data_IF_991208345113
#
_entry.id   IF_991208345113
#
_cell.length_a   1.000
_cell.length_b   1.000
_cell.length_c   1.000
_cell.angle_alpha   90.00
_cell.angle_beta   90.00
_cell.angle_gamma   90.00
#
_symmetry.space_group_name_H-M   'P 1'
#
loop_
_entity.id
_entity.type
_entity.pdbx_description
1 polymer ?
#
# COMPACT_ATOMS: atom_id res chain seq x y z
N UNK A 1 -26.46 -20.61 20.04
CA UNK A 1 -24.80 -21.65 19.60
C UNK A 1 -24.77 -21.22 18.27
N UNK A 2 -23.98 -20.80 17.74
CA UNK A 2 -24.25 -19.91 16.42
C UNK A 2 -22.28 -20.26 15.92
N UNK A 3 -21.58 -21.08 15.40
CA UNK A 3 -20.38 -21.69 15.25
C UNK A 3 -19.99 -20.90 13.82
N UNK A 4 -19.14 -20.48 13.92
CA UNK A 4 -18.71 -19.69 12.59
C UNK A 4 -17.37 -20.80 12.30
N UNK A 5 -17.51 -22.05 11.52
CA UNK A 5 -16.53 -22.04 10.52
C UNK A 5 -15.80 -21.40 9.66
N UNK A 6 -14.57 -21.05 10.26
CA UNK A 6 -13.87 -20.62 9.00
C UNK A 6 -13.00 -21.26 8.69
N UNK A 7 -13.52 -21.83 7.62
CA UNK A 7 -12.72 -23.03 6.87
C UNK A 7 -11.62 -22.09 5.59
N UNK A 8 -10.58 -21.24 5.76
CA UNK A 8 -9.79 -20.21 4.44
C UNK A 8 -8.43 -20.31 5.38
N UNK A 9 -7.61 -20.75 4.52
CA UNK A 9 -6.06 -20.85 4.97
C UNK A 9 -5.62 -19.51 4.56
N UNK A 10 -5.98 -18.36 4.46
CA UNK A 10 -5.35 -17.50 3.66
C UNK A 10 -5.36 -15.42 4.52
N UNK A 11 -5.79 -15.98 5.45
CA UNK A 11 -5.95 -14.39 6.52
C UNK A 11 -5.00 -14.82 7.32
N UNK A 12 -4.06 -14.80 7.40
CA UNK A 12 -3.17 -14.76 8.06
C UNK A 12 -2.87 -13.08 8.87
N UNK A 13 -3.62 -12.52 9.48
CA UNK A 13 -3.21 -11.58 10.52
C UNK A 13 -2.00 -11.39 10.82
N UNK A 14 -0.91 -10.45 10.82
CA UNK A 14 0.40 -10.54 11.11
C UNK A 14 0.80 -10.58 11.85
N UNK A 15 0.30 -11.49 13.19
CA UNK A 15 0.71 -11.37 14.84
C UNK A 15 1.01 -12.69 14.97
N UNK A 16 2.37 -12.48 14.62
CA UNK A 16 3.78 -13.94 14.90
C UNK A 16 4.08 -12.98 15.99
N UNK A 17 3.91 -13.34 17.12
CA UNK A 17 4.67 -12.64 18.40
C UNK A 17 6.01 -12.50 18.30
N UNK A 18 6.39 -10.90 18.29
CA UNK A 18 8.00 -10.32 17.61
C UNK A 18 8.37 -10.08 19.27
N UNK A 19 9.27 -11.27 19.39
CA UNK A 19 10.18 -10.91 20.95
C UNK A 19 11.14 -9.57 21.08
N UNK A 20 11.18 -8.50 19.95
CA UNK A 20 12.16 -7.23 19.79
C UNK A 20 11.22 -6.29 19.25
N UNK A 21 11.72 -5.03 20.40
CA UNK A 21 10.84 -3.62 20.00
C UNK A 21 10.80 -4.01 18.70
N UNK A 22 9.72 -3.69 17.73
CA UNK A 22 9.27 -3.38 15.89
C UNK A 22 9.60 -1.98 16.00
N UNK A 23 11.18 -1.82 15.83
CA UNK A 23 11.03 -0.53 14.63
C UNK A 23 10.01 0.25 14.22
N UNK A 24 9.82 1.22 14.54
CA UNK A 24 8.43 1.72 13.70
C UNK A 24 9.05 3.52 13.08
N UNK A 25 8.41 3.75 12.36
CA UNK A 25 8.36 5.34 11.90
C UNK A 25 7.39 6.07 12.39
N UNK A 26 6.85 6.93 12.85
CA UNK A 26 5.80 8.08 13.01
C UNK A 26 5.23 8.90 12.06
N UNK A 27 4.12 9.07 11.87
CA UNK A 27 3.49 9.73 10.24
C UNK A 27 3.14 10.84 10.94
N UNK A 28 4.17 12.13 10.72
CA UNK A 28 4.03 13.14 11.44
C UNK A 28 2.64 13.96 11.82
N UNK A 29 1.33 13.87 10.67
CA UNK A 29 0.31 14.79 10.78
C UNK A 29 -0.45 13.57 12.02
N UNK A 30 -0.52 12.05 12.18
CA UNK A 30 -1.29 11.20 12.44
C UNK A 30 -0.58 10.98 13.58
N UNK A 31 0.32 10.68 13.69
CA UNK A 31 0.71 10.35 15.27
C UNK A 31 0.69 8.79 15.08
N UNK A 32 0.38 8.04 13.67
CA UNK A 32 0.40 6.56 13.74
C UNK A 32 1.91 6.27 13.66
N UNK A 33 2.29 5.30 14.68
CA UNK A 33 3.53 4.49 14.14
C UNK A 33 3.21 2.99 13.27
N UNK A 34 4.05 3.21 11.91
CA UNK A 34 4.20 2.15 11.22
C UNK A 34 5.42 1.58 11.17
N UNK A 35 5.27 -0.33 11.30
CA UNK A 35 6.25 -0.71 11.56
C UNK A 35 7.24 -0.84 10.21
N UNK A 36 8.31 -0.68 10.77
CA UNK A 36 9.64 -0.31 9.75
C UNK A 36 10.40 -1.61 8.70
N UNK A 37 9.71 -2.88 9.14
CA UNK A 37 9.54 -4.25 9.00
C UNK A 37 8.37 -4.75 9.42
N UNK A 38 8.68 -5.92 8.36
CA UNK A 38 7.30 -7.05 8.05
C UNK A 38 7.58 -7.91 7.51
N UNK A 39 6.67 -9.15 7.87
CA UNK A 39 6.66 -10.57 6.90
C UNK A 39 5.73 -10.05 5.59
N UNK A 40 6.24 -10.93 4.48
CA UNK A 40 4.93 -10.67 3.88
C UNK A 40 4.61 -11.96 3.20
N UNK A 41 3.69 -12.30 2.70
CA UNK A 41 2.95 -13.48 2.52
C UNK A 41 3.59 -14.92 2.42
N UNK A 42 4.73 -14.76 1.76
CA UNK A 42 5.67 -15.88 0.95
C UNK A 42 6.97 -15.89 1.75
N UNK A 43 6.80 -15.45 3.38
CA UNK A 43 7.69 -15.58 4.43
C UNK A 43 8.68 -14.68 3.91
N UNK A 44 9.00 -13.79 3.00
CA UNK A 44 10.49 -12.97 2.65
C UNK A 44 10.28 -11.40 3.53
N UNK A 45 11.36 -11.11 4.00
CA UNK A 45 11.54 -9.90 4.83
C UNK A 45 11.21 -8.48 3.65
N UNK A 46 10.38 -7.70 4.26
CA UNK A 46 9.74 -6.58 3.26
C UNK A 46 10.22 -5.09 4.17
N UNK A 47 10.46 -4.53 3.78
CA UNK A 47 10.96 -2.76 4.22
C UNK A 47 10.11 -1.70 4.14
N UNK A 48 9.81 -0.91 5.19
CA UNK A 48 8.91 0.42 5.18
C UNK A 48 9.84 1.49 3.79
N UNK A 49 9.35 1.79 2.69
CA UNK A 49 10.14 2.62 1.55
C UNK A 49 9.38 3.55 1.53
N UNK A 50 8.00 3.81 1.78
CA UNK A 50 7.12 5.09 1.89
C UNK A 50 6.12 5.18 2.89
N UNK A 51 5.58 6.12 3.55
CA UNK A 51 5.18 6.70 4.41
C UNK A 51 3.93 7.91 4.20
N UNK A 52 2.92 7.92 3.77
CA UNK A 52 1.87 9.21 3.81
C UNK A 52 0.42 8.99 4.40
N UNK A 53 0.08 10.14 4.55
CA UNK A 53 -1.38 10.62 5.31
C UNK A 53 -2.48 10.34 4.10
N UNK A 54 -3.68 9.95 3.87
CA UNK A 54 -4.61 10.23 3.09
C UNK A 54 -5.65 11.31 3.85
N UNK A 55 -5.77 12.13 3.35
CA UNK A 55 -6.82 13.40 3.78
C UNK A 55 -8.13 13.51 2.83
N UNK A 56 -9.20 13.62 3.62
CA UNK A 56 -10.71 14.20 2.84
C UNK A 56 -10.53 15.80 2.50
N UNK A 57 -10.70 16.26 1.12
CA UNK A 57 -10.63 17.66 0.44
C UNK A 57 -11.47 18.47 1.70
N UNK A 58 -12.69 18.63 1.51
CA UNK A 58 -13.78 19.59 2.40
C UNK A 58 -13.60 19.99 3.31
N UNK A 59 -12.98 18.72 4.35
CA UNK A 59 -12.98 19.11 5.95
C UNK A 59 -11.73 18.82 6.27
N UNK A 60 -10.27 18.52 5.82
CA UNK A 60 -9.19 18.27 6.05
C UNK A 60 -8.92 16.88 6.85
N UNK A 61 -9.66 16.10 6.95
CA UNK A 61 -10.26 15.01 7.65
C UNK A 61 -9.40 13.84 7.58
N UNK A 62 -8.12 13.37 8.16
CA UNK A 62 -7.03 12.23 8.18
C UNK A 62 -8.23 11.11 7.95
N UNK A 63 -8.03 10.06 7.24
CA UNK A 63 -8.66 9.20 7.13
C UNK A 63 -7.92 7.81 7.43
N UNK A 64 -6.58 7.35 7.09
CA UNK A 64 -5.64 6.44 6.93
C UNK A 64 -4.04 7.03 6.59
N UNK A 65 -3.16 5.92 7.59
CA UNK A 65 -2.01 6.06 6.92
C UNK A 65 -1.54 4.97 5.88
N UNK A 66 -0.80 5.06 4.64
CA UNK A 66 -0.79 4.11 3.67
C UNK A 66 1.27 3.98 4.18
N UNK A 67 1.11 2.89 4.20
CA UNK A 67 2.79 2.73 4.18
C UNK A 67 2.93 1.85 2.93
N UNK A 68 3.86 2.04 2.41
CA UNK A 68 4.45 1.14 1.43
C UNK A 68 6.10 0.22 1.55
N UNK A 69 5.72 -1.02 1.25
CA UNK A 69 6.72 -1.79 1.61
C UNK A 69 7.19 -2.30 0.47
N UNK A 70 8.48 -2.94 0.07
CA UNK A 70 8.98 -3.53 -1.20
C UNK A 70 10.27 -4.62 0.39
N UNK A 71 9.94 -5.88 -0.39
CA UNK A 71 10.83 -7.34 -0.24
C UNK A 71 12.29 -6.63 -0.49
N UNK A 72 13.18 -7.14 0.91
CA UNK A 72 14.42 -7.23 0.78
C UNK A 72 15.18 -7.29 -0.42
N UNK A 73 15.35 -8.58 -1.28
CA UNK A 73 15.30 -9.14 -2.26
C UNK A 73 15.01 -7.71 -3.52
N UNK A 74 13.72 -7.23 -3.51
CA UNK A 74 13.49 -6.36 -4.38
C UNK A 74 14.08 -5.11 -4.13
N UNK A 75 14.34 -4.49 -3.38
CA UNK A 75 15.30 -3.21 -2.94
C UNK A 75 17.02 -3.70 -3.29
N UNK A 76 17.72 -4.81 -3.32
CA UNK A 76 18.31 -4.98 -3.96
C UNK A 76 18.35 -4.91 -5.44
N UNK A 77 17.23 -5.52 -6.36
CA UNK A 77 17.40 -5.19 -7.52
C UNK A 77 17.11 -3.47 -7.74
N UNK A 78 16.14 -2.78 -6.58
CA UNK A 78 16.14 -1.60 -7.22
C UNK A 78 17.51 -0.41 -7.06
N UNK A 79 18.27 -0.87 -6.22
CA UNK A 79 19.86 -0.08 -6.12
C UNK A 79 20.15 -0.12 -7.36
N UNK A 80 20.39 -0.85 -8.25
CA UNK A 80 20.55 -1.30 -9.61
C UNK A 80 20.04 -0.48 -10.60
N UNK A 81 18.20 0.41 -9.91
CA UNK A 81 17.85 0.49 -11.47
C UNK A 81 18.29 1.51 -12.32
N UNK A 82 18.91 1.25 -13.48
CA UNK A 82 19.36 2.37 -14.64
C UNK A 82 18.37 2.94 -14.76
N UNK A 83 18.28 4.47 -14.88
CA UNK A 83 17.21 5.77 -15.43
C UNK A 83 16.19 5.91 -14.36
N UNK A 84 16.71 5.44 -13.03
CA UNK A 84 15.91 5.82 -12.02
C UNK A 84 16.50 7.30 -11.73
N UNK A 85 14.63 8.33 -11.65
CA UNK A 85 15.57 9.79 -11.49
C UNK A 85 14.22 9.90 -10.57
N UNK A 86 15.03 10.53 -9.28
CA UNK A 86 13.97 10.84 -7.87
C UNK A 86 12.81 11.70 -8.66
N UNK A 87 13.08 13.19 -8.88
CA UNK A 87 12.05 14.25 -9.15
C UNK A 87 11.20 13.81 -10.03
N UNK A 88 11.30 12.95 -11.54
CA UNK A 88 10.70 12.29 -12.17
C UNK A 88 9.63 11.10 -11.38
N UNK A 89 10.20 10.34 -10.78
CA UNK A 89 9.69 9.48 -9.60
C UNK A 89 8.28 10.56 -8.75
N UNK A 90 8.30 11.25 -8.31
CA UNK A 90 7.56 12.14 -7.68
C UNK A 90 6.81 13.13 -8.43
N UNK A 91 7.10 13.16 -9.66
CA UNK A 91 5.92 14.16 -10.73
C UNK A 91 4.88 13.62 -10.68
N UNK A 92 3.82 14.52 -10.21
CA UNK A 92 2.34 14.39 -10.42
C UNK A 92 1.73 13.85 -12.21
N UNK A 93 2.90 14.43 -13.04
CA UNK A 93 1.68 14.49 -13.92
C UNK A 93 3.03 13.59 -14.98
N UNK A 94 4.18 12.73 -14.37
CA UNK A 94 5.01 12.05 -15.16
C UNK A 94 4.97 10.70 -14.42
N UNK A 95 3.85 9.73 -14.50
CA UNK A 95 3.45 8.46 -13.71
C UNK A 95 4.51 7.19 -13.95
N UNK A 96 6.00 7.51 -15.47
CA UNK A 96 6.63 6.75 -16.18
C UNK A 96 7.30 5.99 -15.44
N UNK A 97 8.00 5.93 -14.43
CA UNK A 97 8.51 5.63 -13.78
C UNK A 97 7.91 4.55 -12.53
N UNK A 98 6.97 4.96 -12.19
CA UNK A 98 5.90 4.09 -11.39
C UNK A 98 5.47 3.01 -11.80
N UNK A 99 4.73 3.45 -13.13
CA UNK A 99 4.39 2.01 -14.29
C UNK A 99 6.16 1.18 -14.16
N UNK A 100 7.27 1.54 -14.45
CA UNK A 100 8.21 1.12 -14.79
C UNK A 100 8.58 0.24 -13.25
N UNK A 101 8.51 0.83 -11.96
CA UNK A 101 8.21 0.24 -11.19
C UNK A 101 7.81 -1.46 -10.63
N UNK A 102 6.48 -0.92 -11.10
CA UNK A 102 4.98 -1.98 -10.92
C UNK A 102 5.45 -3.46 -12.14
N UNK A 103 6.23 -3.04 -13.01
CA UNK A 103 6.73 -3.96 -14.23
C UNK A 103 7.69 -4.55 -13.97
N UNK A 104 8.82 -4.32 -12.70
CA UNK A 104 10.03 -5.17 -11.87
C UNK A 104 9.53 -6.16 -11.44
N UNK A 105 10.46 -7.11 -11.20
CA UNK A 105 9.97 -8.20 -10.17
C UNK A 105 10.49 -7.95 -8.64
N UNK A 106 9.44 -7.25 -8.67
CA UNK A 106 9.50 -6.68 -7.12
C UNK A 106 8.52 -7.14 -6.61
N UNK A 107 8.46 -7.68 -5.02
CA UNK A 107 7.37 -7.82 -4.03
C UNK A 107 7.09 -7.06 -3.38
N UNK A 108 5.88 -6.29 -3.49
CA UNK A 108 5.58 -4.60 -3.28
C UNK A 108 4.36 -5.76 -1.99
N UNK A 109 4.42 -4.66 -0.96
CA UNK A 109 2.84 -4.61 0.12
C UNK A 109 3.10 -3.31 0.23
N UNK A 110 1.23 -3.20 0.24
CA UNK A 110 0.57 -2.12 1.02
C UNK A 110 0.16 -1.96 2.18
N UNK A 111 -0.04 -1.46 3.21
CA UNK A 111 -0.22 -1.46 4.89
C UNK A 111 -1.32 -0.51 4.85
N UNK A 112 -2.29 -0.61 4.83
CA UNK A 112 -3.55 0.94 5.66
C UNK A 112 -4.39 0.81 6.78
N UNK A 113 -3.62 2.00 7.96
CA UNK A 113 -3.44 2.16 8.86
C UNK A 113 -4.66 3.26 9.36
N UNK A 114 -6.22 2.48 9.68
CA UNK A 114 -7.39 3.78 10.24
C UNK A 114 -6.86 4.97 10.83
N UNK A 115 -6.68 5.69 10.61
CA UNK A 115 -6.59 6.94 11.96
C UNK A 115 -7.82 7.39 12.56
N UNK A 116 -8.61 6.95 12.47
CA UNK A 116 -9.93 7.47 12.61
C UNK A 116 -11.11 5.93 12.72
N UNK A 117 -12.20 6.31 13.81
CA UNK A 117 -13.48 5.56 13.72
C UNK A 117 -13.57 5.41 11.78
N UNK A 118 -13.03 4.55 11.28
CA UNK A 118 -13.36 3.88 9.78
C UNK A 118 -13.47 2.61 9.75
N UNK A 119 -14.32 1.92 9.72
CA UNK A 119 -14.99 0.63 9.73
C UNK A 119 -14.35 -0.64 8.17
N UNK A 120 -13.88 -1.55 8.45
CA UNK A 120 -13.61 -2.35 6.98
C UNK A 120 -13.87 -2.21 5.70
N UNK A 121 -15.99 -1.93 5.99
CA UNK A 121 -16.82 -1.61 4.88
C UNK A 121 -16.42 -0.32 4.59
N UNK A 122 -15.82 1.01 4.69
CA UNK A 122 -15.71 1.80 4.39
C UNK A 122 -14.67 1.70 3.74
N UNK A 123 -13.97 1.38 3.87
CA UNK A 123 -12.45 1.54 3.25
C UNK A 123 -12.63 0.50 2.38
N UNK A 124 -12.97 -0.56 2.39
CA UNK A 124 -13.66 -1.24 1.16
C UNK A 124 -14.36 -1.02 -0.12
N UNK A 125 -15.73 -0.50 0.72
CA UNK A 125 -16.49 0.50 -0.23
C UNK A 125 -15.66 1.41 -0.99
N UNK A 126 -15.39 2.05 -0.41
CA UNK A 126 -13.85 3.24 -1.05
C UNK A 126 -13.03 2.74 -2.16
N UNK A 127 -12.52 1.68 -1.48
CA UNK A 127 -11.38 0.63 -2.90
C UNK A 127 -12.26 0.63 -3.88
N UNK A 128 -13.32 -0.72 -3.85
CA UNK A 128 -13.58 -0.87 -5.05
C UNK A 128 -14.98 -0.23 -5.96
N UNK A 129 -14.91 1.81 -5.39
CA UNK A 129 -15.73 1.96 -6.19
C UNK A 129 -14.57 2.90 -6.82
N UNK A 130 -13.10 2.92 -5.89
CA UNK A 130 -12.31 3.79 -6.95
C UNK A 130 -11.35 2.85 -7.86
N UNK A 131 -11.67 1.38 -7.74
CA UNK A 131 -11.20 0.75 -8.54
C UNK A 131 -12.28 0.53 -10.09
N UNK A 132 -13.36 0.63 -9.95
CA UNK A 132 -14.74 0.22 -10.75
C UNK A 132 -14.65 1.49 -11.51
N UNK A 133 -14.22 2.79 -10.81
CA UNK A 133 -13.78 3.92 -11.87
C UNK A 133 -13.08 3.88 -12.77
N UNK A 134 -11.97 3.22 -12.62
CA UNK A 134 -10.04 3.08 -13.11
C UNK A 134 -10.81 2.04 -13.91
N UNK A 135 -11.63 1.13 -13.93
CA UNK A 135 -11.50 0.28 -15.06
C UNK A 135 -12.56 0.75 -15.96
N UNK A 136 -14.02 1.46 -16.10
CA UNK A 136 -14.61 2.39 -16.87
C UNK A 136 -13.98 3.31 -17.31
N UNK A 137 -13.12 3.84 -17.33
CA UNK A 137 -11.97 5.32 -17.47
C UNK A 137 -11.33 4.33 -18.51
N UNK A 138 -10.45 3.41 -18.07
CA UNK A 138 -9.94 2.80 -19.20
C UNK A 138 -10.97 1.96 -20.46
N UNK A 139 -11.75 1.42 -19.93
CA UNK A 139 -12.44 1.00 -21.05
C UNK A 139 -13.10 2.22 -22.62
N UNK A 140 -13.36 3.15 -21.36
CA UNK A 140 -14.10 3.96 -22.98
C UNK A 140 -12.75 4.76 -23.03
N UNK A 141 -11.69 4.84 -22.73
CA UNK A 141 -10.31 4.90 -23.88
C UNK A 141 -9.97 4.12 -24.94
N UNK A 142 -10.64 2.72 -24.39
CA UNK A 142 -9.99 2.00 -25.79
C UNK A 142 -11.34 2.38 -26.97
N UNK A 143 -12.31 2.60 -26.41
CA UNK A 143 -13.73 2.36 -27.50
C UNK A 143 -13.31 3.61 -28.23
N UNK A 144 -13.00 4.79 -27.84
CA UNK A 144 -12.54 6.04 -28.59
C UNK A 144 -11.26 6.55 -29.39
N UNK A 145 -10.51 5.20 -29.49
CA UNK A 145 -9.21 5.26 -30.29
C UNK A 145 -9.57 3.94 -31.13
N UNK A 146 -10.73 3.80 -31.63
CA UNK A 146 -11.27 2.79 -33.09
C UNK A 146 -11.92 4.26 -34.06
#
# INVERSE_FOLDING_TARGET
ITYWHVNNKNIAFADSTVRQPIETTEEPKSKVHIPNQINLYNGARARLVGLGIRTLSFLQMKVYVIGMYISEDGIEILKNWKGYDKEKFLSIDDESLAYELLSRPVDIAIRIEPVRNTNGQHLRDGFARALTNRMHDGYLNEDEAE
#
